data_IF_924901206258
#
_entry.id   IF_924901206258
#
_cell.length_a   1.000
_cell.length_b   1.000
_cell.length_c   1.000
_cell.angle_alpha   90.00
_cell.angle_beta   90.00
_cell.angle_gamma   90.00
#
_symmetry.space_group_name_H-M   'P 1'
#
loop_
_entity.id
_entity.type
_entity.pdbx_description
1 polymer ?
#
# COMPACT_ATOMS: atom_id res chain seq x y z
N UNK A 1 -24.78 13.53 -6.94
CA UNK A 1 -23.72 13.05 -6.48
C UNK A 1 -21.95 13.31 -5.70
N UNK A 2 -21.45 13.88 -5.09
CA UNK A 2 -20.13 14.27 -5.48
C UNK A 2 -19.62 12.65 -4.53
N UNK A 3 -19.13 11.74 -5.83
CA UNK A 3 -18.42 10.65 -4.94
C UNK A 3 -17.40 10.98 -4.18
N UNK A 4 -16.92 11.41 -3.65
CA UNK A 4 -15.68 12.30 -2.22
C UNK A 4 -15.35 10.52 -3.23
N UNK A 5 -14.46 10.58 -3.74
CA UNK A 5 -13.23 9.59 -4.05
C UNK A 5 -12.21 9.43 -2.88
N UNK A 6 -12.50 8.54 -1.10
CA UNK A 6 -11.84 9.04 -0.25
C UNK A 6 -10.03 8.07 -0.83
N UNK A 7 -9.45 9.16 -1.26
CA UNK A 7 -8.00 8.90 -1.63
C UNK A 7 -7.38 7.69 -0.48
N UNK A 8 -7.33 6.68 -0.80
CA UNK A 8 -6.85 5.51 0.29
C UNK A 8 -5.14 6.26 0.43
N UNK A 9 -4.85 6.72 1.71
CA UNK A 9 -3.63 7.57 1.92
C UNK A 9 -2.41 6.21 2.48
N UNK A 10 -1.62 6.17 2.17
CA UNK A 10 -1.08 5.14 2.53
C UNK A 10 0.39 5.78 3.34
N UNK A 11 0.50 5.05 4.58
CA UNK A 11 1.08 5.43 5.54
C UNK A 11 2.41 4.46 5.96
N UNK A 12 3.45 4.91 6.04
CA UNK A 12 4.61 3.54 6.76
C UNK A 12 4.83 3.67 8.15
N UNK A 13 5.76 2.72 8.44
CA UNK A 13 6.11 2.98 10.06
C UNK A 13 5.84 4.39 10.58
N UNK A 14 5.85 4.68 11.65
CA UNK A 14 5.97 5.92 12.08
C UNK A 14 5.28 7.24 11.40
N UNK A 15 4.02 6.83 10.67
CA UNK A 15 2.79 8.02 10.02
C UNK A 15 3.65 8.69 8.95
N UNK A 16 4.80 7.63 8.72
CA UNK A 16 5.67 8.84 7.37
C UNK A 16 4.74 8.50 5.90
N UNK A 17 4.31 9.57 5.54
CA UNK A 17 3.10 9.30 4.25
C UNK A 17 4.14 8.94 3.22
N UNK A 18 3.32 7.18 2.51
CA UNK A 18 4.29 6.90 1.78
C UNK A 18 3.48 7.14 0.09
N UNK A 19 2.49 7.22 0.11
CA UNK A 19 1.63 7.90 -1.11
C UNK A 19 0.03 6.93 -1.11
N UNK A 20 -0.35 6.94 -2.09
CA UNK A 20 -2.04 6.75 -2.58
C UNK A 20 -2.21 5.37 -3.29
N UNK A 21 -3.24 4.58 -2.75
CA UNK A 21 -3.61 3.33 -3.00
C UNK A 21 -4.40 3.83 -4.51
N UNK A 22 -3.73 3.57 -5.76
CA UNK A 22 -4.85 3.95 -7.05
C UNK A 22 -5.90 2.96 -7.51
N UNK A 23 -6.73 3.39 -8.08
CA UNK A 23 -7.46 2.44 -9.21
C UNK A 23 -6.76 0.54 -9.58
N UNK A 24 -5.87 0.91 -9.92
CA UNK A 24 -5.19 -0.61 -10.25
C UNK A 24 -4.79 -1.04 -8.60
N UNK A 25 -5.49 -1.12 -7.67
CA UNK A 25 -4.68 -1.53 -6.36
C UNK A 25 -3.95 -1.68 -5.95
N UNK A 26 -2.94 -1.18 -7.16
CA UNK A 26 -1.38 -0.82 -6.33
C UNK A 26 -0.66 1.01 -5.72
N UNK A 27 0.58 0.63 -5.13
CA UNK A 27 0.68 2.02 -4.33
C UNK A 27 1.26 2.94 -5.21
N UNK A 28 1.22 3.85 -5.58
CA UNK A 28 2.12 5.42 -6.23
C UNK A 28 2.14 6.60 -5.10
N UNK A 29 3.46 6.82 -5.22
CA UNK A 29 4.10 7.95 -5.00
C UNK A 29 4.30 8.80 -6.36
N UNK A 30 3.74 10.40 -5.91
CA UNK A 30 4.10 11.27 -7.08
C UNK A 30 4.21 10.32 -8.22
N UNK A 31 3.12 9.87 -9.23
CA UNK A 31 3.58 8.81 -10.34
C UNK A 31 4.66 7.71 -10.00
N UNK A 32 5.06 7.92 -9.23
CA UNK A 32 6.07 6.20 -9.02
C UNK A 32 5.73 5.19 -8.15
N UNK A 33 5.75 3.72 -9.37
CA UNK A 33 5.09 2.76 -8.65
C UNK A 33 6.04 2.34 -6.67
N UNK A 34 5.33 2.45 -5.99
CA UNK A 34 6.13 2.11 -4.67
C UNK A 34 6.27 0.16 -4.26
N UNK A 35 4.74 0.16 -4.15
CA UNK A 35 4.61 -1.54 -4.21
C UNK A 35 3.35 -1.75 -4.88
N UNK A 36 3.20 -3.35 -5.23
CA UNK A 36 2.17 -3.87 -6.14
C UNK A 36 1.12 -4.83 -5.58
N UNK A 37 0.07 -4.84 -5.91
CA UNK A 37 -0.70 -5.71 -4.68
C UNK A 37 -1.00 -6.93 -5.40
N UNK A 38 -0.86 -8.12 -5.70
CA UNK A 38 -1.42 -9.09 -6.28
C UNK A 38 -2.22 -10.08 -5.16
N UNK A 39 -2.91 -10.83 -5.38
CA UNK A 39 -3.69 -11.46 -4.56
C UNK A 39 -3.06 -11.38 -2.92
N UNK A 40 -3.72 -10.16 -2.65
CA UNK A 40 -3.23 -9.63 -1.06
C UNK A 40 -1.82 -10.09 -0.76
N UNK A 41 -0.96 -10.43 -1.63
CA UNK A 41 0.58 -10.37 -1.70
C UNK A 41 1.18 -8.82 -1.75
N UNK A 42 1.74 -8.19 -1.41
CA UNK A 42 2.64 -7.18 -1.11
C UNK A 42 3.98 -7.49 -1.47
N UNK A 43 4.44 -6.60 -2.89
CA UNK A 43 5.38 -6.71 -3.69
C UNK A 43 6.36 -5.22 -3.93
N UNK A 44 7.67 -5.24 -3.55
CA UNK A 44 8.45 -4.00 -4.12
C UNK A 44 8.33 -3.65 -5.36
N UNK A 45 8.17 -2.18 -5.80
CA UNK A 45 8.82 -2.17 -7.59
C UNK A 45 9.34 -2.96 -8.54
N UNK A 46 10.43 -4.06 -7.40
CA UNK A 46 11.31 -5.33 -8.40
C UNK A 46 10.45 -6.25 -8.20
N UNK A 47 8.90 -6.39 -7.94
CA UNK A 47 8.69 -7.63 -7.85
C UNK A 47 9.06 -8.47 -6.86
N UNK A 48 9.89 -8.31 -5.82
CA UNK A 48 10.41 -8.86 -4.41
C UNK A 48 8.79 -8.75 -3.40
N UNK A 49 9.12 -10.11 -3.11
CA UNK A 49 7.64 -10.06 -2.22
C UNK A 49 7.98 -9.95 -0.85
N UNK A 50 7.19 -9.00 0.01
CA UNK A 50 7.77 -8.25 1.11
C UNK A 50 6.60 -8.83 2.04
N UNK A 51 5.02 -9.14 1.44
CA UNK A 51 4.33 -9.55 2.86
C UNK A 51 2.66 -9.98 2.12
N UNK A 52 1.97 -9.46 3.45
CA UNK A 52 0.39 -9.44 3.00
C UNK A 52 -0.29 -8.35 3.11
N UNK A 53 -0.93 -7.91 2.43
CA UNK A 53 -2.01 -7.22 3.02
C UNK A 53 -3.65 -7.31 3.62
N UNK A 54 -3.78 -7.03 5.10
CA UNK A 54 -5.03 -7.87 5.81
C UNK A 54 -5.48 -6.10 6.41
N UNK A 55 -6.67 -6.07 5.94
CA UNK A 55 -7.25 -5.10 6.98
C UNK A 55 -6.57 -3.82 6.85
N UNK A 56 -6.27 -3.62 5.50
CA UNK A 56 -5.63 -2.24 5.22
C UNK A 56 -3.76 -2.06 6.22
N UNK A 57 -3.44 -3.24 6.40
CA UNK A 57 -2.34 -3.29 7.05
C UNK A 57 -1.36 -4.34 5.88
N UNK A 58 -0.58 -3.33 5.67
CA UNK A 58 0.73 -4.47 5.17
C UNK A 58 1.77 -4.88 5.90
N UNK A 59 1.81 -5.82 6.37
CA UNK A 59 2.75 -6.68 7.01
C UNK A 59 4.02 -7.45 6.35
N UNK A 60 4.93 -7.73 6.77
CA UNK A 60 6.04 -8.94 6.61
C UNK A 60 5.34 -10.11 6.91
N UNK A 61 6.12 -11.56 7.12
CA UNK A 61 5.65 -12.62 7.44
C UNK A 61 6.10 -12.72 8.95
N UNK A 62 6.61 -12.20 9.56
CA UNK A 62 7.25 -11.75 10.54
C UNK A 62 6.59 -10.80 11.15
N UNK A 63 5.31 -10.37 11.02
CA UNK A 63 4.55 -9.14 11.79
C UNK A 63 4.84 -7.88 11.83
N UNK A 64 6.32 -7.75 11.12
CA UNK A 64 6.37 -6.38 11.16
C UNK A 64 5.64 -5.44 10.25
N UNK A 65 5.21 -4.04 10.66
CA UNK A 65 4.79 -3.32 9.87
C UNK A 65 5.55 -2.61 8.50
N UNK A 66 4.81 -3.12 7.07
CA UNK A 66 5.07 -2.47 5.96
C UNK A 66 4.62 -0.98 5.70
N UNK A 67 3.24 -0.72 5.72
CA UNK A 67 2.28 0.31 5.66
C UNK A 67 1.07 0.14 6.21
N UNK A 68 0.06 0.90 5.99
CA UNK A 68 -1.25 1.22 6.53
C UNK A 68 -1.39 1.61 5.27
N UNK A 69 -3.42 1.53 5.15
CA UNK A 69 -3.73 2.41 4.01
C UNK A 69 -5.26 2.94 5.28
N UNK A 70 -5.42 3.91 4.41
CA UNK A 70 -6.37 4.86 5.58
C UNK A 70 -7.49 5.37 4.16
#
# INVERSE_FOLDING_TARGET
MECTTAKNEVYGPYNAKLGQRGADGNIWSGGTLIFRIIDDRVYSMHLQYLGRLKYGMAMTDRGQLIFTIM
#
